data_IF_244489125015
#
_entry.id   IF_244489125015
#
_cell.length_a   1.000
_cell.length_b   1.000
_cell.length_c   1.000
_cell.angle_alpha   90.00
_cell.angle_beta   90.00
_cell.angle_gamma   90.00
#
_symmetry.space_group_name_H-M   'P 1'
#
loop_
_entity.id
_entity.type
_entity.pdbx_description
1 polymer ?
#
# COMPACT_ATOMS: atom_id res chain seq x y z
N UNK A 1 10.28 4.20 -38.63
CA UNK A 1 9.14 5.55 -38.08
C UNK A 1 8.25 3.94 -36.49
N UNK A 2 7.77 4.65 -36.04
CA UNK A 2 7.46 4.28 -34.65
C UNK A 2 5.81 3.56 -35.01
N UNK A 3 5.57 2.10 -34.47
CA UNK A 3 4.44 1.55 -34.92
C UNK A 3 3.35 2.42 -34.60
N UNK A 4 3.20 2.97 -33.77
CA UNK A 4 2.06 3.82 -33.69
C UNK A 4 1.72 5.22 -34.81
N UNK A 5 2.38 5.48 -35.37
CA UNK A 5 3.02 6.06 -36.51
C UNK A 5 2.83 5.64 -37.91
N UNK A 6 2.52 4.40 -38.11
CA UNK A 6 2.51 2.94 -39.38
C UNK A 6 3.52 2.61 -39.49
N UNK A 7 4.91 2.42 -38.38
CA UNK A 7 6.00 1.28 -38.29
C UNK A 7 5.46 0.56 -38.47
N UNK A 8 6.68 -0.83 -38.34
CA UNK A 8 6.26 -1.92 -37.66
C UNK A 8 6.39 -2.52 -36.48
N UNK A 9 5.78 -3.26 -35.76
CA UNK A 9 6.01 -3.07 -34.65
C UNK A 9 7.26 -3.92 -34.17
N UNK A 10 7.77 -3.34 -32.99
CA UNK A 10 9.07 -4.32 -32.74
C UNK A 10 8.78 -5.68 -32.30
N UNK A 11 7.71 -5.62 -31.74
CA UNK A 11 7.02 -6.98 -31.20
C UNK A 11 6.31 -8.10 -31.67
N UNK A 12 6.50 -9.35 -32.33
CA UNK A 12 5.31 -9.92 -32.70
C UNK A 12 4.05 -10.44 -31.83
N UNK A 13 4.12 -10.21 -31.29
CA UNK A 13 3.10 -10.57 -29.66
C UNK A 13 3.31 -9.72 -28.95
N UNK A 14 2.02 -9.19 -28.53
CA UNK A 14 1.56 -7.97 -27.26
C UNK A 14 2.62 -8.45 -26.00
N UNK A 15 3.59 -7.51 -25.77
CA UNK A 15 3.80 -7.58 -24.60
C UNK A 15 2.86 -6.68 -23.12
N UNK A 16 2.46 -7.35 -22.27
CA UNK A 16 1.70 -7.13 -21.04
C UNK A 16 2.13 -5.78 -20.50
N UNK A 17 1.55 -5.24 -20.33
CA UNK A 17 2.13 -4.28 -19.39
C UNK A 17 2.18 -4.75 -17.71
N UNK A 18 1.64 -5.79 -17.37
CA UNK A 18 1.92 -6.61 -15.90
C UNK A 18 2.00 -7.84 -16.29
N UNK A 19 2.93 -8.41 -16.22
CA UNK A 19 3.06 -10.32 -15.50
C UNK A 19 3.56 -10.38 -13.90
N UNK A 20 2.47 -10.44 -13.36
CA UNK A 20 2.60 -11.19 -11.95
C UNK A 20 3.94 -12.18 -11.72
N UNK A 21 4.83 -12.34 -11.00
CA UNK A 21 5.89 -13.50 -10.56
C UNK A 21 4.64 -14.75 -9.44
N UNK A 22 4.38 -15.48 -10.13
CA UNK A 22 3.90 -16.47 -9.67
C UNK A 22 4.08 -17.64 -9.35
N UNK A 23 4.16 -18.21 -8.63
CA UNK A 23 4.84 -19.67 -7.96
C UNK A 23 4.10 -21.03 -8.83
N UNK A 24 4.41 -21.84 -8.67
CA UNK A 24 3.91 -22.98 -9.43
C UNK A 24 2.89 -23.79 -8.69
N UNK A 25 2.19 -24.33 -9.23
CA UNK A 25 0.95 -25.25 -8.53
C UNK A 25 1.92 -25.82 -7.18
N UNK A 26 3.12 -27.23 -7.80
CA UNK A 26 3.28 -27.75 -6.98
C UNK A 26 3.78 -27.05 -5.79
N UNK A 27 4.51 -25.91 -5.65
CA UNK A 27 5.04 -24.98 -4.54
C UNK A 27 3.80 -24.70 -3.74
N UNK A 28 2.89 -24.36 -4.02
CA UNK A 28 1.24 -24.06 -3.12
C UNK A 28 0.10 -25.01 -2.97
N UNK A 29 1.10 -26.58 -3.74
CA UNK A 29 -0.50 -27.69 -3.35
C UNK A 29 -0.64 -27.95 -2.00
N UNK A 30 0.45 -27.91 -1.41
CA UNK A 30 0.28 -28.02 0.18
C UNK A 30 -0.50 -27.43 1.08
N UNK A 31 -0.45 -26.26 1.02
CA UNK A 31 -0.75 -25.08 1.68
C UNK A 31 -2.60 -25.12 0.95
N UNK A 32 -2.77 -25.40 -0.15
CA UNK A 32 -3.91 -25.17 -0.84
C UNK A 32 -4.81 -26.59 -0.36
N UNK A 33 -4.52 -27.49 -0.22
CA UNK A 33 -4.90 -28.63 0.48
C UNK A 33 -5.70 -28.58 1.87
N UNK A 34 -4.45 -28.20 2.49
CA UNK A 34 -4.68 -28.00 3.75
C UNK A 34 -5.74 -26.96 4.45
N UNK A 35 -6.32 -25.61 3.38
CA UNK A 35 -7.36 -24.76 3.03
C UNK A 35 -8.27 -25.32 2.55
N UNK A 36 -8.47 -26.45 1.90
CA UNK A 36 -9.49 -27.11 1.31
C UNK A 36 -10.05 -27.96 2.32
N UNK A 37 -9.05 -28.69 3.03
CA UNK A 37 -9.59 -29.99 4.34
C UNK A 37 -9.61 -29.70 5.57
N UNK A 38 -9.41 -28.12 5.84
CA UNK A 38 -10.01 -27.08 7.08
C UNK A 38 -11.76 -26.75 7.01
N UNK A 39 -11.53 -26.71 5.33
CA UNK A 39 -12.64 -25.15 5.35
C UNK A 39 -12.81 -23.77 5.29
N UNK A 40 -11.12 -23.45 6.19
CA UNK A 40 -10.47 -22.32 7.06
C UNK A 40 -10.57 -21.45 5.74
N UNK A 41 -11.29 -20.56 4.92
CA UNK A 41 -11.06 -19.84 3.78
C UNK A 41 -10.82 -18.78 4.05
N UNK A 42 -11.26 -18.28 5.41
CA UNK A 42 -10.72 -16.96 6.18
C UNK A 42 -10.02 -17.00 7.30
N UNK A 43 -9.51 -15.96 8.10
CA UNK A 43 -8.97 -15.94 9.44
C UNK A 43 -8.23 -17.45 10.05
N UNK A 44 -7.53 -17.89 8.91
CA UNK A 44 -6.85 -19.19 9.36
C UNK A 44 -5.43 -18.56 9.86
N UNK A 45 -4.94 -19.93 9.57
CA UNK A 45 -3.01 -20.24 9.71
C UNK A 45 -2.48 -19.16 9.09
N UNK A 46 -2.61 -19.31 7.89
CA UNK A 46 -1.73 -18.60 6.70
C UNK A 46 -1.89 -16.95 6.78
N UNK A 47 -2.86 -16.64 6.90
CA UNK A 47 -3.48 -15.00 7.14
C UNK A 47 -2.79 -14.55 8.44
N UNK A 48 -2.75 -15.50 9.75
CA UNK A 48 -1.50 -15.12 10.66
C UNK A 48 -0.19 -15.21 10.81
N UNK A 49 0.33 -16.42 9.89
CA UNK A 49 1.56 -16.20 9.55
C UNK A 49 1.80 -15.36 8.46
N UNK A 50 1.60 -14.42 7.46
CA UNK A 50 1.39 -13.70 7.10
C UNK A 50 1.69 -12.05 7.80
N UNK A 51 0.75 -11.77 8.57
CA UNK A 51 0.71 -11.11 9.34
C UNK A 51 2.24 -10.79 10.18
N UNK A 52 2.28 -12.00 10.80
CA UNK A 52 3.39 -11.86 11.63
C UNK A 52 4.85 -11.94 10.60
N UNK A 53 4.37 -12.46 9.93
CA UNK A 53 6.27 -12.13 9.26
C UNK A 53 6.60 -10.94 8.20
N UNK A 54 5.04 -10.37 7.71
CA UNK A 54 5.51 -9.20 7.34
C UNK A 54 5.69 -7.78 8.70
N UNK A 55 5.19 -8.26 10.04
CA UNK A 55 5.71 -7.39 11.27
C UNK A 55 7.12 -7.56 11.31
N UNK A 56 7.35 -8.83 11.42
CA UNK A 56 8.91 -8.89 11.26
C UNK A 56 9.32 -8.41 10.02
N UNK A 57 9.10 -8.30 8.86
CA UNK A 57 9.78 -7.66 7.73
C UNK A 57 9.57 -6.22 7.91
N UNK A 58 8.52 -5.91 7.98
CA UNK A 58 8.76 -4.17 8.41
C UNK A 58 9.21 -3.67 9.51
N UNK A 59 9.34 -4.11 10.62
CA UNK A 59 10.31 -3.83 11.99
C UNK A 59 8.66 -3.09 12.25
N UNK A 60 7.98 -3.58 12.53
CA UNK A 60 6.64 -2.88 13.56
C UNK A 60 5.34 -4.15 14.19
N UNK A 61 5.21 -3.39 15.02
CA UNK A 61 4.41 -4.01 16.10
C UNK A 61 3.12 -4.95 15.42
N UNK A 62 2.64 -4.28 14.21
CA UNK A 62 1.51 -5.10 13.78
C UNK A 62 1.32 -4.58 12.44
N UNK A 63 1.15 -5.50 11.96
CA UNK A 63 1.03 -5.57 10.13
C UNK A 63 -0.32 -6.30 10.13
N UNK A 64 -1.38 -5.84 9.89
CA UNK A 64 -3.16 -6.11 9.82
C UNK A 64 -3.34 -6.38 8.20
N UNK A 65 -3.70 -7.66 8.01
CA UNK A 65 -3.88 -8.11 6.64
C UNK A 65 -5.42 -7.66 6.05
N UNK A 66 -5.66 -7.47 5.17
CA UNK A 66 -7.49 -6.98 4.56
C UNK A 66 -7.22 -6.76 3.02
N UNK A 67 -8.47 -6.99 3.08
CA UNK A 67 -8.79 -7.16 1.23
C UNK A 67 -8.39 -6.62 0.40
N UNK A 68 -8.44 -5.05 0.61
CA UNK A 68 -7.16 -4.66 -0.39
C UNK A 68 -6.16 -3.31 0.51
N UNK A 69 -5.59 -2.65 -0.23
CA UNK A 69 -4.90 -1.46 -0.15
C UNK A 69 -5.94 -0.06 0.19
N UNK A 70 -7.15 -0.13 -0.95
CA UNK A 70 -8.19 0.62 -0.52
C UNK A 70 -9.12 0.58 0.69
N UNK A 71 -9.51 -0.65 1.28
CA UNK A 71 -10.17 -0.92 2.20
C UNK A 71 -9.27 -0.32 4.21
N UNK A 72 -7.53 -0.82 3.48
CA UNK A 72 -7.04 -0.54 4.28
C UNK A 72 -6.90 0.64 4.92
N UNK A 73 -7.23 1.70 3.80
CA UNK A 73 -7.05 3.06 3.65
C UNK A 73 -8.05 3.85 4.50
N UNK A 74 -9.10 3.35 4.32
CA UNK A 74 -10.79 3.62 4.51
C UNK A 74 -10.84 3.09 6.03
N UNK A 75 -10.40 1.67 6.14
CA UNK A 75 -11.07 1.65 7.64
C UNK A 75 -9.81 2.72 8.60
N UNK A 76 -8.60 2.81 8.17
CA UNK A 76 -7.08 3.59 8.93
C UNK A 76 -8.19 5.03 9.10
N UNK A 77 -8.76 5.45 8.06
CA UNK A 77 -9.27 6.63 8.54
C UNK A 77 -10.69 6.57 9.46
N UNK A 78 -11.53 5.86 9.71
CA UNK A 78 -12.27 5.03 9.82
C UNK A 78 -12.31 5.26 11.37
N UNK A 79 -10.77 4.40 11.89
CA UNK A 79 -10.32 3.65 12.83
C UNK A 79 -9.81 5.09 14.00
N UNK A 80 -9.23 5.99 13.23
CA UNK A 80 -8.64 7.25 13.59
C UNK A 80 -9.94 8.40 14.05
N UNK A 81 -11.08 8.04 14.19
CA UNK A 81 -11.98 8.73 13.86
C UNK A 81 -11.74 9.97 13.02
N UNK A 82 -11.14 10.33 12.05
CA UNK A 82 -10.70 11.74 11.49
C UNK A 82 -12.39 12.65 10.91
N UNK A 83 -12.02 13.69 11.15
CA UNK A 83 -13.22 14.02 10.30
C UNK A 83 -12.65 15.65 9.84
N UNK A 84 -13.66 16.36 8.78
CA UNK A 84 -13.20 17.28 7.90
C UNK A 84 -12.29 16.83 7.26
N UNK A 85 -10.99 18.48 6.77
CA UNK A 85 -10.09 18.15 5.51
C UNK A 85 -9.24 17.03 6.18
N UNK A 86 -8.40 16.97 4.68
CA UNK A 86 -7.20 15.79 4.84
C UNK A 86 -6.76 16.21 3.54
N UNK A 87 -5.00 16.75 3.66
CA UNK A 87 -3.92 17.19 2.99
C UNK A 87 -3.64 16.04 2.17
N UNK A 88 -4.14 15.68 1.04
CA UNK A 88 -3.20 14.80 -0.16
C UNK A 88 -2.51 14.96 -1.06
N UNK A 89 -1.11 14.83 -1.62
CA UNK A 89 -0.70 15.13 -2.73
C UNK A 89 -1.62 15.21 -4.07
N UNK A 90 -1.70 15.94 -4.96
CA UNK A 90 -2.42 16.09 -6.16
C UNK A 90 -2.18 15.18 -7.21
N UNK A 91 -0.60 14.53 -7.39
CA UNK A 91 -0.28 13.23 -8.21
C UNK A 91 -0.07 12.34 -7.10
N UNK A 92 -1.09 11.49 -7.66
CA UNK A 92 -1.63 10.31 -6.78
C UNK A 92 -2.18 9.44 -7.52
N UNK A 93 -1.95 8.26 -7.01
CA UNK A 93 -3.33 7.07 -7.62
C UNK A 93 -5.28 7.56 -7.03
N UNK A 94 -5.92 7.41 -7.83
CA UNK A 94 -7.43 7.78 -7.41
C UNK A 94 -7.59 7.08 -5.94
N UNK A 95 -7.59 5.97 -5.72
CA UNK A 95 -8.05 5.46 -4.42
C UNK A 95 -7.34 6.09 -3.21
N UNK A 96 -6.73 7.33 -3.23
CA UNK A 96 -6.01 7.51 -2.37
C UNK A 96 -6.58 8.60 -1.73
N UNK A 97 -7.47 9.54 -2.60
CA UNK A 97 -8.74 10.36 -2.35
C UNK A 97 -9.95 9.83 -1.99
N UNK A 98 -10.34 8.93 -2.88
CA UNK A 98 -11.25 7.95 -2.97
C UNK A 98 -12.03 7.72 -1.38
N UNK A 99 -10.62 6.83 -1.04
CA UNK A 99 -10.74 6.22 0.63
C UNK A 99 -11.28 7.23 1.44
N UNK A 100 -10.59 8.79 0.87
CA UNK A 100 -11.38 9.63 2.28
C UNK A 100 -12.84 10.12 1.92
N UNK A 101 -13.59 10.02 0.43
CA UNK A 101 -14.73 10.43 0.52
C UNK A 101 -15.21 9.44 1.05
N UNK A 102 -15.12 8.30 0.76
CA UNK A 102 -15.86 7.24 1.29
C UNK A 102 -15.76 6.78 2.76
N UNK A 103 -14.95 7.43 3.45
CA UNK A 103 -14.49 7.36 4.94
C UNK A 103 -15.67 8.75 5.14
N UNK A 104 -16.22 9.92 4.47
CA UNK A 104 -16.95 11.06 4.55
C UNK A 104 -16.09 12.12 4.90
N UNK A 105 -14.78 11.92 4.90
CA UNK A 105 -13.87 13.02 4.59
C UNK A 105 -13.37 14.34 3.64
N UNK A 106 -13.00 15.02 3.57
CA UNK A 106 -12.75 16.46 2.19
C UNK A 106 -11.13 16.22 1.87
N UNK A 107 -11.13 15.26 0.85
CA UNK A 107 -9.65 15.61 0.62
C UNK A 107 -9.64 17.19 -0.05
N UNK A 108 -8.30 17.85 0.44
CA UNK A 108 -7.37 19.07 -0.07
C UNK A 108 -6.12 18.46 -0.59
N UNK A 109 -6.11 18.85 -1.75
CA UNK A 109 -5.28 18.77 -2.83
C UNK A 109 -3.76 19.60 -2.57
N UNK A 110 -2.58 19.37 -2.46
CA UNK A 110 -1.54 20.11 -2.32
C UNK A 110 -0.82 19.48 -3.35
N UNK A 111 -0.06 20.29 -3.96
CA UNK A 111 1.11 20.21 -4.53
C UNK A 111 2.46 19.49 -4.25
N UNK A 112 3.03 18.79 -5.05
CA UNK A 112 4.14 17.74 -5.27
C UNK A 112 5.27 18.28 -5.70
N UNK A 113 6.54 18.03 -4.87
CA UNK A 113 7.98 18.37 -5.11
C UNK A 113 8.34 17.90 -7.05
N UNK A 114 9.03 18.61 -7.56
CA UNK A 114 8.85 18.55 -8.86
C UNK A 114 9.63 17.19 -8.86
N UNK A 115 10.64 17.27 -7.94
CA UNK A 115 12.05 16.32 -8.52
C UNK A 115 11.57 14.74 -7.75
N UNK A 116 10.41 14.28 -7.46
CA UNK A 116 10.61 13.26 -6.28
C UNK A 116 9.12 13.09 -6.84
N UNK A 117 7.98 13.98 -7.13
CA UNK A 117 6.65 13.69 -7.50
C UNK A 117 5.57 12.80 -5.98
N UNK A 118 6.67 13.21 -4.97
CA UNK A 118 6.08 13.12 -3.54
C UNK A 118 5.44 14.57 -2.80
N UNK A 119 4.37 14.65 -2.00
CA UNK A 119 4.00 15.81 -1.06
C UNK A 119 4.60 16.61 -0.65
N UNK A 120 5.37 17.79 -1.24
CA UNK A 120 5.49 18.95 -0.97
C UNK A 120 5.52 19.52 0.81
N UNK A 121 6.22 18.68 1.55
CA UNK A 121 5.84 19.40 2.99
C UNK A 121 5.58 21.05 3.09
N UNK A 122 6.05 22.04 2.29
CA UNK A 122 6.00 23.24 2.11
C UNK A 122 4.41 23.76 1.58
N UNK A 123 4.08 22.86 0.52
CA UNK A 123 3.02 23.04 0.08
C UNK A 123 2.01 22.35 0.89
N UNK A 124 1.97 21.29 1.84
CA UNK A 124 0.99 21.13 2.92
C UNK A 124 0.57 21.61 4.22
N UNK A 125 1.81 22.40 4.62
CA UNK A 125 1.76 23.20 5.64
C UNK A 125 0.67 24.44 4.71
N UNK A 126 1.22 24.83 3.90
CA UNK A 126 0.22 25.91 3.48
C UNK A 126 -1.20 25.49 3.18
N UNK A 127 -1.42 24.21 3.04
CA UNK A 127 -3.19 24.00 3.12
C UNK A 127 -3.42 23.68 4.46
N UNK A 128 -2.59 23.85 5.54
CA UNK A 128 -3.02 23.19 6.56
C UNK A 128 -4.65 24.73 7.10
N UNK A 129 -5.98 24.15 7.47
CA UNK A 129 -6.62 24.97 8.23
C UNK A 129 -6.92 24.41 9.64
N UNK A 130 -7.67 25.48 10.26
CA UNK A 130 -8.37 24.92 11.51
C UNK A 130 -9.30 23.18 11.30
N UNK A 131 -10.04 23.25 10.03
CA UNK A 131 -10.35 21.46 9.80
C UNK A 131 -9.45 20.47 9.56
N UNK A 132 -8.75 21.14 9.34
CA UNK A 132 -7.40 19.76 8.90
C UNK A 132 -7.08 18.79 10.07
N UNK A 133 -7.24 17.52 9.65
CA UNK A 133 -7.02 16.28 10.88
C UNK A 133 -5.96 15.78 10.70
N UNK A 134 -5.57 15.53 9.24
CA UNK A 134 -4.71 14.55 9.01
C UNK A 134 -4.06 15.15 7.49
N UNK A 135 -2.64 14.60 7.44
CA UNK A 135 -1.55 14.86 6.44
C UNK A 135 -1.88 12.61 5.74
N UNK A 136 -2.32 12.60 4.38
CA UNK A 136 -2.00 11.30 3.87
C UNK A 136 -1.11 11.60 2.79
N UNK A 137 0.36 11.05 2.86
CA UNK A 137 1.33 10.87 1.87
C UNK A 137 1.82 9.88 1.02
N UNK A 138 2.11 10.06 -0.21
CA UNK A 138 2.29 8.63 -0.58
C UNK A 138 3.81 8.64 -0.81
N UNK A 139 4.42 7.43 -1.32
CA UNK A 139 5.66 6.71 -1.02
C UNK A 139 5.62 6.48 -3.12
N UNK A 140 5.52 7.86 -3.61
CA UNK A 140 5.46 7.63 -4.73
C UNK A 140 6.49 6.27 -6.20
N UNK A 141 5.43 5.73 -6.80
CA UNK A 141 6.38 4.78 -7.34
C UNK A 141 7.44 4.10 -6.61
N UNK A 142 7.04 4.26 -5.37
CA UNK A 142 8.54 3.45 -4.03
C UNK A 142 9.61 4.39 -3.64
N UNK A 143 9.63 5.47 -4.60
CA UNK A 143 10.40 6.22 -3.69
C UNK A 143 9.67 7.37 -2.27
N UNK A 144 10.54 6.80 -1.32
CA UNK A 144 9.51 7.35 -0.12
C UNK A 144 9.82 8.80 0.13
N UNK A 145 8.40 9.40 0.65
CA UNK A 145 8.16 10.88 0.96
C UNK A 145 9.83 11.58 1.20
N UNK A 146 9.53 12.65 2.28
CA UNK A 146 9.87 13.27 2.72
C UNK A 146 9.21 12.93 4.24
N UNK A 147 9.31 11.97 4.42
CA UNK A 147 8.73 11.28 5.89
C UNK A 147 9.16 12.31 7.05
N UNK A 148 10.40 12.58 7.26
CA UNK A 148 11.35 13.42 8.56
C UNK A 148 10.18 15.19 8.60
N UNK A 149 10.50 15.59 7.32
CA UNK A 149 9.68 16.68 7.17
C UNK A 149 8.06 16.74 7.62
N UNK A 150 7.42 15.96 6.80
CA UNK A 150 5.82 15.66 7.22
C UNK A 150 6.05 15.13 8.60
N UNK A 151 6.67 14.42 9.48
CA UNK A 151 6.45 14.07 10.58
C UNK A 151 6.55 14.98 11.32
N UNK A 152 7.38 16.36 11.45
CA UNK A 152 8.03 17.24 11.92
C UNK A 152 6.69 17.76 11.79
N UNK A 153 6.18 18.05 10.06
CA UNK A 153 4.70 19.28 10.35
C UNK A 153 3.52 18.50 10.96
N UNK A 154 3.49 17.18 10.82
CA UNK A 154 1.91 16.70 11.78
C UNK A 154 2.65 16.77 12.87
N UNK A 155 3.60 17.05 13.72
CA UNK A 155 3.84 17.22 15.56
C UNK A 155 3.85 18.52 15.74
N UNK A 156 3.41 19.27 15.15
CA UNK A 156 3.86 20.82 15.31
C UNK A 156 2.10 21.64 15.20
N UNK A 157 1.49 20.36 14.01
CA UNK A 157 -0.11 20.72 14.52
C UNK A 157 -0.73 19.85 14.35
N UNK A 158 -0.40 18.91 15.53
CA UNK A 158 -1.44 17.70 16.15
C UNK A 158 -1.72 17.12 15.32
N UNK A 159 -1.51 17.02 14.12
CA UNK A 159 -2.61 16.00 12.82
C UNK A 159 -1.87 14.44 12.49
N UNK A 160 -2.76 13.73 12.24
CA UNK A 160 -2.48 12.53 12.24
C UNK A 160 -1.80 12.18 10.52
N UNK A 161 -0.69 11.86 10.64
CA UNK A 161 0.69 10.92 9.40
C UNK A 161 -0.18 9.63 9.43
N UNK A 162 -0.29 9.71 7.76
CA UNK A 162 -0.73 8.43 7.66
C UNK A 162 0.13 8.45 6.01
N UNK A 163 0.50 7.32 5.68
CA UNK A 163 1.51 7.05 4.13
C UNK A 163 0.59 6.03 3.38
N UNK A 164 -0.06 6.12 2.13
CA UNK A 164 -0.57 5.64 1.31
C UNK A 164 1.12 4.85 0.83
N UNK A 165 1.23 3.53 1.15
CA UNK A 165 2.60 2.97 0.78
C UNK A 165 2.16 1.81 -0.52
N UNK A 166 1.31 2.12 -1.41
CA UNK A 166 0.91 1.34 -2.14
C UNK A 166 1.65 0.62 -3.09
N UNK A 167 3.25 1.41 -3.32
CA UNK A 167 4.42 0.95 -4.12
C UNK A 167 5.66 0.77 -2.95
N UNK A 168 5.36 1.00 -1.81
CA UNK A 168 6.24 1.09 -0.81
C UNK A 168 7.09 -0.01 -0.19
N UNK A 169 6.50 -1.23 -0.74
CA UNK A 169 7.09 -2.74 -0.90
C UNK A 169 8.58 -3.26 -1.44
N UNK A 170 9.74 -3.09 0.03
CA UNK A 170 10.79 -3.22 -0.64
C UNK A 170 11.25 -1.88 -0.61
N UNK A 171 11.04 -0.72 -0.62
CA UNK A 171 11.16 1.00 -0.68
C UNK A 171 11.88 1.04 0.75
N UNK A 172 12.74 1.17 1.04
CA UNK A 172 14.18 1.87 2.33
C UNK A 172 14.28 3.67 2.34
N UNK A 173 13.91 3.57 3.36
CA UNK A 173 13.95 5.10 4.08
C UNK A 173 15.05 5.10 5.13
N UNK A 174 16.59 6.03 4.66
CA UNK A 174 17.26 5.71 5.55
C UNK A 174 18.01 4.12 5.96
N UNK A 175 18.02 3.64 4.97
CA UNK A 175 18.56 1.93 5.20
C UNK A 175 17.70 1.18 5.76
N UNK A 176 16.44 1.60 5.68
CA UNK A 176 14.99 0.74 7.11
C UNK A 176 14.10 0.60 6.00
N UNK A 177 13.28 -0.48 5.79
CA UNK A 177 11.71 -0.65 5.47
C UNK A 177 11.17 0.27 5.55
N UNK A 178 10.44 1.28 4.75
CA UNK A 178 9.54 1.98 5.30
C UNK A 178 8.15 0.84 5.65
N UNK A 179 7.28 1.39 6.65
CA UNK A 179 6.09 0.82 7.07
C UNK A 179 5.88 1.34 8.72
N UNK A 180 7.07 1.66 9.21
CA UNK A 180 7.24 2.21 10.90
C UNK A 180 7.03 3.37 11.23
N UNK A 181 7.15 4.27 10.03
CA UNK A 181 6.65 6.04 10.16
C UNK A 181 5.81 6.67 9.55
N UNK A 182 5.42 7.41 10.51
CA UNK A 182 4.26 7.79 10.69
C UNK A 182 3.61 7.26 11.27
N UNK A 183 1.97 7.26 11.78
CA UNK A 183 1.12 6.80 12.51
C UNK A 183 0.21 5.62 11.35
N UNK A 184 0.31 5.22 10.60
CA UNK A 184 0.03 4.09 9.81
C UNK A 184 0.60 4.14 8.16
N UNK A 185 0.72 3.08 7.82
CA UNK A 185 1.28 2.73 6.28
C UNK A 185 0.22 1.79 5.92
N UNK A 186 -0.31 2.16 4.86
CA UNK A 186 -0.98 0.86 4.28
C UNK A 186 -0.39 0.75 2.80
N UNK A 187 -0.77 -1.03 2.52
CA UNK A 187 0.69 -1.48 1.47
C UNK A 187 -0.32 -2.11 0.23
N UNK A 188 -0.33 -2.00 -0.92
CA UNK A 188 -0.95 -2.67 -1.71
C UNK A 188 -0.21 -4.30 -2.11
N UNK A 189 -1.24 -5.09 -2.31
CA UNK A 189 -0.60 -6.42 -2.41
C UNK A 189 -1.00 -6.76 -3.92
N UNK A 190 -2.07 -6.14 -4.80
CA UNK A 190 -2.05 -6.35 -6.22
C UNK A 190 -1.25 -6.87 -7.04
N UNK A 191 -2.00 -7.35 -7.98
CA UNK A 191 -0.63 -8.31 -9.07
C UNK A 191 0.01 -6.91 -9.92
N UNK A 192 0.06 -6.22 -9.62
CA UNK A 192 1.15 -5.03 -10.03
C UNK A 192 2.03 -4.60 -9.34
N UNK A 193 2.49 -5.15 -8.02
CA UNK A 193 3.33 -4.48 -7.00
C UNK A 193 4.25 -5.33 -7.34
N UNK A 194 5.37 -5.15 -6.07
CA UNK A 194 6.39 -6.11 -5.50
C UNK A 194 6.26 -6.97 -4.73
N UNK A 195 5.57 -6.89 -3.80
CA UNK A 195 4.53 -7.87 -3.10
C UNK A 195 3.19 -8.02 -3.48
N UNK A 196 3.12 -9.31 -3.85
CA UNK A 196 1.71 -9.67 -4.10
C UNK A 196 0.93 -10.70 -3.53
N UNK A 197 -0.30 -10.44 -3.24
CA UNK A 197 -1.19 -11.52 -2.47
C UNK A 197 -2.22 -12.38 -3.83
N UNK A 198 -2.65 -11.69 -5.48
CA UNK A 198 -3.52 -11.46 -6.03
C UNK A 198 -4.13 -10.47 -5.89
N UNK A 199 -5.04 -9.99 -4.62
CA UNK A 199 -5.69 -8.73 -4.40
C UNK A 199 -5.44 -9.18 -2.73
N UNK A 200 -4.84 -7.83 -2.49
CA UNK A 200 -4.72 -7.45 -0.81
C UNK A 200 -4.29 -6.33 -0.62
N UNK A 201 -4.46 -6.09 0.61
CA UNK A 201 -3.49 -4.92 1.57
C UNK A 201 -3.31 -5.09 2.57
N UNK A 202 -1.85 -4.77 3.31
CA UNK A 202 -1.36 -4.14 4.80
C UNK A 202 -1.63 -2.62 5.33
N UNK A 203 -2.26 -2.94 6.59
CA UNK A 203 -1.84 -2.04 7.56
C UNK A 203 -0.88 -1.96 8.19
N UNK A 204 -0.11 -1.26 8.31
CA UNK A 204 1.25 -1.63 9.35
C UNK A 204 0.97 -0.38 10.50
N UNK A 205 1.40 -0.61 11.48
CA UNK A 205 1.69 0.42 12.79
C UNK A 205 2.18 -0.24 13.90
N UNK A 206 2.54 0.84 14.96
CA UNK A 206 3.04 0.59 15.90
C UNK A 206 1.96 1.26 17.15
N UNK A 207 0.94 1.56 16.76
CA UNK A 207 -0.51 2.15 17.40
C UNK A 207 -1.14 0.68 18.19
N UNK A 208 -1.05 0.16 19.13
CA UNK A 208 -2.05 -1.21 20.03
C UNK A 208 -3.90 -0.69 19.39
N UNK A 209 -3.96 0.68 19.73
CA UNK A 209 -5.11 0.93 19.70
C UNK A 209 -5.75 1.04 18.37
N UNK A 210 -5.51 1.45 17.33
CA UNK A 210 -5.71 1.24 15.70
C UNK A 210 -5.60 0.18 15.61
N UNK A 211 -4.47 -0.71 15.83
CA UNK A 211 -4.40 -2.42 15.18
C UNK A 211 -5.78 -2.98 16.22
N UNK A 212 -6.12 -2.55 17.15
CA UNK A 212 -7.33 -3.35 17.85
C UNK A 212 -8.57 -3.16 16.53
N UNK A 213 -8.45 -1.50 16.64
CA UNK A 213 -9.85 -1.14 15.87
C UNK A 213 -9.67 -1.59 14.33
N UNK A 214 -8.62 -1.93 13.48
CA UNK A 214 -8.27 -2.87 12.39
C UNK A 214 -8.89 -3.91 12.28
N UNK A 215 -8.51 -4.47 13.10
CA UNK A 215 -9.31 -5.59 13.50
C UNK A 215 -10.51 -6.08 13.17
N UNK A 216 -11.20 -5.30 14.59
CA UNK A 216 -12.79 -4.97 14.40
C UNK A 216 -13.37 -4.26 13.53
N UNK A 217 -12.39 -3.52 12.63
CA UNK A 217 -13.06 -2.91 11.22
C UNK A 217 -13.36 -4.01 9.88
N UNK A 218 -12.28 -4.50 10.10
CA UNK A 218 -12.22 -5.60 8.86
C UNK A 218 -13.70 -6.77 8.89
N UNK A 219 -13.83 -6.63 10.12
CA UNK A 219 -15.38 -7.60 10.65
C UNK A 219 -16.58 -6.87 10.58
N UNK A 220 -16.68 -5.91 10.22
CA UNK A 220 -17.90 -5.14 10.23
C UNK A 220 -18.06 -3.96 11.42
N UNK A 221 -17.16 -4.07 11.65
CA UNK A 221 -16.98 -3.06 13.38
C UNK A 221 -17.41 -4.29 14.33
N UNK A 222 -17.33 -5.52 14.41
CA UNK A 222 -17.67 -6.62 15.08
C UNK A 222 -16.18 -6.55 16.27
N UNK A 223 -17.06 -6.52 17.88
CA UNK A 223 -15.79 -6.77 18.76
C UNK A 223 -16.15 -8.21 19.31
N UNK A 224 -16.12 -9.14 18.78
CA UNK A 224 -16.67 -10.54 18.88
C UNK A 224 -18.07 -10.65 19.47
N UNK A 225 -18.90 -10.20 19.74
CA UNK A 225 -20.27 -10.32 20.33
C UNK A 225 -21.44 -10.29 19.45
N UNK A 226 -21.19 -10.42 18.29
CA UNK A 226 -22.06 -10.22 17.10
C UNK A 226 -22.85 -8.64 17.04
N UNK A 227 -22.24 -8.00 18.12
CA UNK A 227 -22.48 -6.32 17.62
C UNK A 227 -21.45 -5.68 17.16
N UNK A 228 -21.66 -4.47 16.60
CA UNK A 228 -21.12 -3.52 15.95
C UNK A 228 -20.98 -2.47 16.47
N UNK A 229 -19.26 -2.25 17.23
CA UNK A 229 -18.96 -1.15 17.75
C UNK A 229 -18.67 0.31 16.76
N UNK A 230 -18.73 0.16 15.34
CA UNK A 230 -18.62 1.29 14.55
C UNK A 230 -19.18 0.45 13.46
N UNK A 231 -19.25 1.38 12.38
CA UNK A 231 -19.46 1.01 10.64
C UNK A 231 -17.92 0.31 10.53
N UNK A 232 -17.78 -0.81 10.10
CA UNK A 232 -16.94 -1.47 9.54
C UNK A 232 -16.70 -2.05 7.96
N UNK A 233 -16.37 -3.11 7.57
CA UNK A 233 -16.53 -3.17 6.58
C UNK A 233 -16.30 -5.00 6.55
N UNK A 234 -16.41 -5.86 5.17
CA UNK A 234 -16.29 -6.81 4.89
C UNK A 234 -15.11 -6.59 3.99
N UNK A 235 -13.48 -6.61 5.01
CA UNK A 235 -12.72 -6.11 4.68
C UNK A 235 -11.53 -7.18 5.24
N UNK A 236 -11.88 -8.74 5.46
CA UNK A 236 -11.00 -9.90 5.48
C UNK A 236 -9.97 -10.35 3.63
N UNK A 237 -8.71 -10.53 4.07
CA UNK A 237 -8.33 -11.19 3.27
C UNK A 237 -8.47 -12.82 3.40
N UNK A 238 -8.73 -13.46 2.51
CA UNK A 238 -8.70 -15.05 2.19
C UNK A 238 -7.47 -15.34 2.34
N UNK A 239 -7.37 -16.56 2.83
CA UNK A 239 -6.17 -17.70 3.21
C UNK A 239 -5.65 -17.57 2.09
N UNK A 240 -6.16 -18.50 0.83
CA UNK A 240 -5.29 -18.35 -0.56
C UNK A 240 -4.63 -16.94 -0.87
N UNK A 241 -5.28 -16.02 -0.41
CA UNK A 241 -4.70 -15.12 -0.63
C UNK A 241 -3.21 -14.48 0.01
N UNK A 242 -3.46 -14.95 1.34
CA UNK A 242 -2.10 -14.57 2.37
C UNK A 242 -1.05 -15.82 2.22
N UNK A 243 -1.35 -16.94 1.53
CA UNK A 243 -0.60 -17.96 1.50
C UNK A 243 0.17 -17.85 -0.10
N UNK A 244 -0.45 -16.94 -1.07
CA UNK A 244 0.17 -16.32 -2.01
C UNK A 244 0.95 -15.19 -1.45
N UNK A 245 0.62 -14.75 -0.55
CA UNK A 245 1.20 -13.35 0.25
C UNK A 245 2.77 -13.78 0.76
N UNK A 246 2.76 -14.95 1.42
CA UNK A 246 3.67 -15.68 2.69
C UNK A 246 4.94 -16.15 1.34
N UNK A 247 4.63 -16.69 0.22
CA UNK A 247 5.48 -17.29 -1.10
C UNK A 247 6.10 -16.05 -1.95
N UNK A 248 5.20 -14.70 -1.70
CA UNK A 248 5.71 -13.42 -2.29
C UNK A 248 6.93 -12.70 -1.49
N UNK A 249 5.97 -12.82 -0.30
CA UNK A 249 7.26 -12.07 0.66
C UNK A 249 8.85 -13.11 1.01
N UNK A 250 8.59 -14.14 0.84
CA UNK A 250 10.04 -15.09 0.60
C UNK A 250 10.43 -14.92 -0.56
N UNK A 251 10.45 -14.24 -1.13
CA UNK A 251 10.83 -14.25 -2.55
C UNK A 251 11.16 -12.17 -2.89
N UNK A 252 10.34 -11.62 -2.19
CA UNK A 252 10.61 -10.29 -2.26
C UNK A 252 12.29 -10.10 -2.79
N UNK A 253 12.87 -10.22 -2.24
CA UNK A 253 14.35 -9.36 -2.21
C UNK A 253 14.62 -9.82 -4.08
N UNK A 254 14.44 -11.17 -4.46
CA UNK A 254 14.64 -11.49 -5.63
C UNK A 254 13.71 -10.86 -6.96
N UNK A 255 12.85 -10.79 -6.29
CA UNK A 255 11.86 -9.84 -6.91
C UNK A 255 12.58 -8.03 -7.63
N UNK A 256 12.83 -7.84 -6.16
CA UNK A 256 13.65 -6.53 -6.08
C UNK A 256 14.59 -6.21 -7.02
N UNK A 257 15.63 -6.70 -6.42
CA UNK A 257 16.92 -7.26 -7.57
C UNK A 257 16.82 -6.96 -9.06
N UNK A 258 15.58 -7.81 -9.28
CA UNK A 258 15.46 -8.37 -10.87
C UNK A 258 15.01 -7.13 -11.58
N UNK A 259 13.87 -6.43 -10.69
CA UNK A 259 13.63 -4.92 -11.20
C UNK A 259 14.33 -3.95 -11.08
N UNK A 260 15.45 -3.71 -10.02
CA UNK A 260 16.53 -2.54 -10.42
C UNK A 260 17.37 -3.17 -11.16
N UNK A 261 17.67 -4.07 -11.85
CA UNK A 261 18.67 -5.07 -12.33
C UNK A 261 17.72 -4.33 -14.15
N UNK A 262 16.38 -4.44 -13.94
CA UNK A 262 16.12 -4.33 -15.58
C UNK A 262 16.17 -2.28 -15.49
N UNK A 263 15.72 -2.34 -14.53
CA UNK A 263 15.75 -0.42 -14.16
C UNK A 263 16.71 0.13 -14.63
N UNK A 264 18.19 -0.35 -14.28
CA UNK A 264 19.69 0.01 -14.37
C UNK A 264 19.52 0.10 -16.21
N UNK A 265 19.19 -1.20 -16.84
CA UNK A 265 19.31 -1.49 -18.10
C UNK A 265 18.84 -0.38 -19.34
N UNK A 266 17.53 0.41 -18.46
CA UNK A 266 16.99 1.38 -19.21
C UNK A 266 17.53 2.72 -18.89
N UNK A 267 18.03 3.49 -17.78
CA UNK A 267 18.86 4.28 -17.21
C UNK A 267 20.36 4.65 -18.05
N UNK A 268 20.94 3.25 -18.60
CA UNK A 268 22.17 3.39 -18.97
C UNK A 268 21.74 3.35 -20.61
N UNK A 269 20.48 2.71 -21.09
CA UNK A 269 20.43 2.94 -22.64
C UNK A 269 19.29 4.47 -22.67
N UNK A 270 19.62 5.63 -22.63
CA UNK A 270 18.48 6.89 -22.66
C UNK A 270 18.06 6.25 -24.39
N UNK A 271 16.64 5.68 -24.05
CA UNK A 271 16.14 5.93 -25.47
C UNK A 271 16.26 7.58 -26.01
N UNK A 272 16.62 7.93 -27.07
CA UNK A 272 16.76 9.24 -27.83
C UNK A 272 15.11 8.95 -27.97
N UNK A 273 14.30 9.25 -27.45
CA UNK A 273 12.99 9.73 -28.16
C UNK A 273 12.66 11.21 -28.87
N UNK A 274 13.54 10.94 -30.25
CA UNK A 274 13.43 12.09 -31.23
C UNK A 274 12.31 12.53 -31.03
N UNK A 275 12.35 13.61 -30.46
CA UNK A 275 11.53 14.76 -30.62
C UNK A 275 9.52 14.75 -29.56
N UNK A 276 9.94 14.61 -28.65
CA UNK A 276 9.50 15.10 -27.67
C UNK A 276 9.57 16.21 -26.38
N UNK A 277 9.92 17.47 -26.68
CA UNK A 277 10.16 18.37 -25.65
C UNK A 277 8.95 18.64 -24.75
#
# INVERSE_FOLDING_TARGET
LPAILGGQPAFKELVPMVRPVLPSFSEMAEGFASILNTGMVTKGRFMREFEQALSEHLGVKHALAVSSCTSGMMLTHKAFDLTGDVIVPSFTFMATASALVWAGLRPIFADVDRSTNNLDPLAAEAAITKKTTAIVAVHQFGNPADIKALENLADRHGLRLIFDAAHGSGALYQGTPVGKQGHAQIFSLSPTKLLISGEGGIVATNDDSLAVKIRMGREYGNDGNYDSAFAGLNARMPEFNALLGLYSLKNLEIAAHNRNKTAALFIKRPVCCLGIS
#
